data_IF_770418493230
#
_entry.id   IF_770418493230
#
_cell.length_a   1.000
_cell.length_b   1.000
_cell.length_c   1.000
_cell.angle_alpha   90.00
_cell.angle_beta   90.00
_cell.angle_gamma   90.00
#
_symmetry.space_group_name_H-M   'P 1'
#
loop_
_entity.id
_entity.type
_entity.pdbx_description
1 polymer ?
#
# COMPACT_ATOMS: atom_id res chain seq x y z
N UNK A 1 -12.77 12.71 6.76
CA UNK A 1 -12.03 13.88 5.82
C UNK A 1 -10.35 13.67 6.48
N UNK A 2 -9.49 13.72 6.21
CA UNK A 2 -8.27 13.89 6.72
C UNK A 2 -7.75 15.02 7.23
N UNK A 3 -8.49 16.09 6.70
CA UNK A 3 -7.66 18.16 6.89
C UNK A 3 -9.00 18.43 7.12
N UNK A 4 -9.68 17.83 8.06
CA UNK A 4 -10.27 18.33 9.37
C UNK A 4 -10.17 18.99 10.82
N UNK A 5 -10.75 19.58 11.36
CA UNK A 5 -10.17 20.49 12.75
C UNK A 5 -9.74 19.38 13.58
N UNK A 6 -10.78 18.63 14.13
CA UNK A 6 -10.20 17.23 15.27
C UNK A 6 -9.00 16.54 14.53
N UNK A 7 -8.47 16.44 13.43
CA UNK A 7 -7.02 16.02 12.85
C UNK A 7 -6.15 16.93 13.20
N UNK A 8 -6.48 18.46 12.63
CA UNK A 8 -5.37 19.51 13.38
C UNK A 8 -5.35 19.37 14.88
N UNK A 9 -6.25 19.21 15.94
CA UNK A 9 -6.35 19.58 16.87
C UNK A 9 -5.49 18.23 17.67
N UNK A 10 -5.32 17.06 17.02
CA UNK A 10 -4.56 15.96 17.62
C UNK A 10 -2.79 15.91 17.23
N UNK A 11 -2.70 16.27 16.26
CA UNK A 11 -1.40 17.00 15.37
C UNK A 11 -0.63 17.38 16.44
N UNK A 12 -0.54 17.85 17.46
CA UNK A 12 0.42 18.31 18.01
C UNK A 12 0.85 17.14 18.87
N UNK A 13 -0.30 16.43 19.94
CA UNK A 13 -0.01 15.32 20.38
C UNK A 13 0.74 13.98 19.85
N UNK A 14 0.36 14.08 18.40
CA UNK A 14 1.05 13.23 17.46
C UNK A 14 2.56 13.76 17.21
N UNK A 15 2.89 14.79 17.35
CA UNK A 15 4.07 15.37 16.83
C UNK A 15 5.09 15.30 18.08
N UNK A 16 4.70 15.28 19.62
CA UNK A 16 5.34 15.21 20.49
C UNK A 16 5.57 14.04 20.87
N UNK A 17 4.99 12.40 20.07
CA UNK A 17 4.94 11.34 19.77
C UNK A 17 5.84 10.87 18.55
N UNK A 18 6.72 11.26 17.96
CA UNK A 18 7.51 11.52 17.18
C UNK A 18 6.99 10.98 15.70
N UNK A 19 5.81 11.18 15.94
CA UNK A 19 4.46 10.54 14.43
C UNK A 19 4.10 12.23 14.09
N UNK A 20 4.49 11.92 12.68
CA UNK A 20 4.18 13.84 11.78
C UNK A 20 3.37 12.67 10.10
N UNK A 21 2.53 14.05 10.39
CA UNK A 21 1.63 13.77 9.55
C UNK A 21 2.07 14.27 7.76
N UNK A 22 1.80 13.22 6.47
CA UNK A 22 2.52 13.18 5.14
C UNK A 22 1.57 13.55 4.50
N UNK A 23 1.06 14.45 4.26
CA UNK A 23 -0.18 14.92 3.29
C UNK A 23 0.09 14.30 1.58
N UNK A 24 -0.29 13.39 1.06
CA UNK A 24 -0.15 13.77 -0.91
C UNK A 24 -0.91 14.90 -1.67
N UNK A 25 -0.29 15.06 -2.76
CA UNK A 25 -0.98 16.15 -3.84
C UNK A 25 -2.13 15.21 -4.14
N UNK A 26 -3.36 16.12 -4.44
CA UNK A 26 -4.44 15.59 -4.97
C UNK A 26 -4.75 14.39 -6.19
N UNK A 27 -5.12 13.41 -6.56
CA UNK A 27 -5.20 12.65 -7.07
C UNK A 27 -3.79 12.04 -7.89
N UNK A 28 -3.29 11.86 -6.78
CA UNK A 28 -1.84 10.77 -6.74
C UNK A 28 -1.74 10.12 -6.15
N UNK A 29 -2.62 8.73 -6.31
CA UNK A 29 -2.50 7.66 -5.67
C UNK A 29 -1.86 6.65 -6.23
N UNK A 30 -0.82 6.81 -7.03
CA UNK A 30 0.66 6.48 -7.34
C UNK A 30 1.52 6.67 -6.84
N UNK A 31 1.51 7.91 -5.73
CA UNK A 31 2.46 8.73 -4.68
C UNK A 31 2.05 7.36 -3.04
N UNK A 32 1.09 6.63 -3.36
CA UNK A 32 0.66 6.05 -2.24
C UNK A 32 1.27 4.42 -2.23
N UNK A 33 2.07 4.00 -1.57
CA UNK A 33 2.39 2.19 -1.92
C UNK A 33 1.40 1.38 -1.27
N UNK A 34 0.45 2.16 -0.91
CA UNK A 34 -0.20 0.81 0.33
C UNK A 34 -1.25 0.92 -1.45
N UNK A 35 -1.71 1.11 -2.48
CA UNK A 35 -2.68 1.30 -3.22
C UNK A 35 -1.73 0.23 -4.33
N UNK A 36 -0.72 0.00 -4.29
CA UNK A 36 0.07 -1.02 -4.88
C UNK A 36 -0.43 -2.31 -4.10
N UNK A 37 -0.24 -2.01 -2.87
CA UNK A 37 -0.74 -3.28 -2.22
C UNK A 37 -1.84 -3.98 -2.47
N UNK A 38 -3.14 -2.51 -2.23
CA UNK A 38 -4.07 -3.44 -2.42
C UNK A 38 -4.38 -3.51 -3.79
N UNK A 39 -3.77 -3.18 -5.41
CA UNK A 39 -3.70 -3.67 -6.31
C UNK A 39 -4.02 -5.23 -6.49
N UNK A 40 -2.62 -5.64 -5.91
CA UNK A 40 -2.45 -7.19 -5.70
C UNK A 40 -3.10 -7.88 -4.80
N UNK A 41 -3.72 -7.56 -3.99
CA UNK A 41 -4.38 -8.41 -2.53
C UNK A 41 -5.70 -8.47 -3.64
N UNK A 42 -6.27 -7.66 -4.34
CA UNK A 42 -7.68 -7.59 -5.15
C UNK A 42 -7.16 -8.16 -6.41
N UNK A 43 -6.31 -7.96 -7.25
CA UNK A 43 -6.56 -9.12 -8.83
C UNK A 43 -5.36 -9.77 -8.68
N UNK A 44 -4.48 -10.13 -7.92
CA UNK A 44 -3.61 -11.75 -7.64
C UNK A 44 -3.71 -12.30 -6.52
N UNK A 45 -3.72 -12.35 -5.81
CA UNK A 45 -4.60 -12.78 -4.44
C UNK A 45 -5.78 -13.58 -3.97
N UNK A 46 -6.35 -12.57 -4.10
CA UNK A 46 -8.02 -12.89 -3.82
C UNK A 46 -8.16 -13.69 -5.10
N UNK A 47 -9.02 -14.63 -4.59
CA UNK A 47 -9.84 -15.45 -5.51
C UNK A 47 -11.70 -15.43 -5.77
N UNK A 48 -12.18 -15.72 -6.29
CA UNK A 48 -13.58 -15.50 -6.29
C UNK A 48 -14.31 -16.31 -5.32
N UNK A 49 -13.33 -17.24 -4.49
CA UNK A 49 -14.70 -18.02 -3.17
C UNK A 49 -14.51 -17.38 -1.95
N UNK A 50 -12.89 -15.97 -2.25
CA UNK A 50 -13.10 -15.74 -1.23
C UNK A 50 -14.24 -14.11 -0.95
N UNK A 51 -14.61 -14.00 -1.53
CA UNK A 51 -15.56 -13.24 -2.05
C UNK A 51 -17.53 -13.21 -2.23
N UNK A 52 -17.57 -14.65 -1.51
CA UNK A 52 -18.64 -15.47 -1.32
C UNK A 52 -19.25 -15.05 -0.20
N UNK A 53 -18.76 -14.43 0.90
CA UNK A 53 -19.15 -13.47 2.20
C UNK A 53 -18.30 -13.03 2.51
N UNK A 54 -18.96 -11.80 3.63
CA UNK A 54 -18.57 -10.77 3.72
C UNK A 54 -16.99 -11.50 4.83
N UNK A 55 -17.18 -12.50 6.03
CA UNK A 55 -16.51 -13.04 6.64
C UNK A 55 -15.37 -13.32 6.39
N UNK A 56 -15.46 -14.35 4.86
CA UNK A 56 -14.46 -14.57 3.69
C UNK A 56 -13.69 -13.86 3.02
N UNK A 57 -14.12 -13.16 2.56
CA UNK A 57 -13.61 -11.90 2.64
C UNK A 57 -12.75 -11.09 3.41
N UNK A 58 -13.18 -11.08 4.51
CA UNK A 58 -12.17 -10.36 6.12
C UNK A 58 -11.23 -11.18 5.91
N UNK A 59 -11.51 -12.84 6.82
CA UNK A 59 -10.40 -13.56 6.93
C UNK A 59 -9.21 -13.65 5.90
N UNK A 60 -9.38 -13.93 4.20
CA UNK A 60 -8.78 -14.13 3.71
C UNK A 60 -7.57 -12.80 3.43
N UNK A 61 -7.83 -11.42 3.99
CA UNK A 61 -7.80 -10.26 3.78
C UNK A 61 -6.65 -9.76 4.81
N UNK A 62 -7.37 -10.53 5.75
CA UNK A 62 -6.31 -10.39 6.83
C UNK A 62 -4.84 -11.45 7.26
N UNK A 63 -5.53 -12.67 6.27
CA UNK A 63 -4.91 -13.09 6.24
C UNK A 63 -3.44 -13.41 5.41
N UNK A 64 -4.00 -12.65 4.19
CA UNK A 64 -2.88 -12.00 3.18
C UNK A 64 -2.19 -11.14 3.92
N UNK A 65 -2.61 -10.20 4.60
CA UNK A 65 -1.47 -9.29 5.33
C UNK A 65 -0.86 -9.82 6.09
N UNK A 66 -1.00 -10.67 7.16
CA UNK A 66 -0.26 -11.33 7.84
C UNK A 66 1.04 -11.96 7.66
N UNK A 67 0.61 -12.31 6.44
CA UNK A 67 1.53 -13.25 5.57
C UNK A 67 2.39 -12.57 4.84
N UNK A 68 2.09 -10.90 4.32
CA UNK A 68 2.68 -10.37 3.72
C UNK A 68 4.26 -9.93 4.16
N UNK A 69 5.45 -10.28 3.30
CA UNK A 69 6.39 -9.85 3.07
C UNK A 69 7.12 -11.50 3.40
N UNK A 70 5.91 -12.15 3.58
CA UNK A 70 6.49 -13.97 3.76
C UNK A 70 6.24 -14.81 2.06
N UNK A 71 4.82 -15.11 2.40
CA UNK A 71 4.04 -15.71 1.51
C UNK A 71 3.74 -15.08 -0.04
N UNK A 72 3.32 -14.34 0.37
CA UNK A 72 2.46 -12.61 -0.02
C UNK A 72 3.68 -11.56 -0.43
N UNK A 73 4.56 -11.63 -1.50
CA UNK A 73 5.94 -10.20 -1.73
C UNK A 73 5.60 -10.10 -3.31
N UNK A 74 5.86 -8.59 -3.82
CA UNK A 74 5.74 -8.12 -4.72
C UNK A 74 6.94 -7.84 -5.05
N UNK A 75 7.42 -8.28 -5.97
CA UNK A 75 8.79 -8.35 -6.83
C UNK A 75 8.98 -7.24 -7.76
N UNK A 76 10.19 -6.66 -7.69
CA UNK A 76 10.29 -5.53 -8.91
C UNK A 76 11.15 -5.47 -9.63
N UNK A 77 11.92 -6.96 -8.98
CA UNK A 77 13.52 -7.04 -10.07
C UNK A 77 12.88 -6.70 -11.72
N UNK A 78 11.81 -7.18 -12.32
CA UNK A 78 11.47 -7.54 -13.77
C UNK A 78 11.39 -5.85 -14.19
N UNK A 79 10.94 -4.45 -12.84
CA UNK A 79 10.83 -3.62 -13.69
C UNK A 79 12.34 -2.74 -13.62
N UNK A 80 12.86 -3.18 -12.05
CA UNK A 80 14.42 -2.78 -12.45
C UNK A 80 15.09 -3.17 -13.56
N UNK A 81 15.03 -4.12 -13.66
CA UNK A 81 16.22 -5.09 -14.87
C UNK A 81 15.50 -3.93 -16.38
N UNK A 82 14.41 -3.41 -16.56
CA UNK A 82 13.41 -3.03 -17.76
C UNK A 82 14.31 -1.60 -17.91
N UNK A 83 14.36 -1.09 -16.75
CA UNK A 83 15.07 0.24 -16.73
C UNK A 83 16.12 0.52 -15.76
N UNK A 84 16.85 -0.68 -16.16
CA UNK A 84 18.70 0.03 -16.16
C UNK A 84 19.28 0.54 -17.43
N UNK A 85 19.05 2.38 -16.78
CA UNK A 85 19.62 2.58 -18.00
C UNK A 85 21.60 2.47 -18.39
N UNK A 86 21.96 1.72 -19.49
CA UNK A 86 22.92 1.56 -20.17
C UNK A 86 23.39 2.56 -20.44
N UNK A 87 24.49 2.80 -19.96
CA UNK A 87 25.43 3.71 -20.46
C UNK A 87 26.28 3.61 -21.45
N UNK A 88 25.72 3.45 -22.79
CA UNK A 88 26.80 3.09 -23.91
C UNK A 88 28.41 3.74 -23.74
N UNK A 89 29.38 3.67 -23.29
CA UNK A 89 30.87 4.13 -23.27
C UNK A 89 30.80 4.71 -24.91
N UNK A 90 31.23 5.72 -24.56
CA UNK A 90 31.75 6.81 -25.87
C UNK A 90 33.42 6.11 -26.62
#
# INVERSE_FOLDING_TARGET
>A
MHRCQAVYDQQANWEEQDMYLFFLPTYSPHLNPIEILWRFLKYRWLQKLHYSSWSRLKKAVFAIIRLFGQEYRICFDGLVNRNKVKFNSA
#
